data_IF_192721092002
#
_entry.id   IF_192721092002
#
_cell.length_a   1.000
_cell.length_b   1.000
_cell.length_c   1.000
_cell.angle_alpha   90.00
_cell.angle_beta   90.00
_cell.angle_gamma   90.00
#
_symmetry.space_group_name_H-M   'P 1'
#
loop_
_entity.id
_entity.type
_entity.pdbx_description
1 polymer ?
#
# COMPACT_ATOMS: atom_id res chain seq x y z
N UNK A 1 7.82 -24.45 11.84
CA UNK A 1 7.39 -23.15 11.00
C UNK A 1 7.76 -23.43 8.98
N UNK A 2 9.19 -23.58 9.10
CA UNK A 2 9.89 -24.44 8.36
C UNK A 2 9.69 -23.58 6.79
N UNK A 3 8.83 -22.08 6.74
CA UNK A 3 8.41 -21.26 4.94
C UNK A 3 6.83 -21.61 5.29
N UNK A 4 6.17 -22.26 6.61
CA UNK A 4 4.42 -22.39 6.12
C UNK A 4 4.24 -21.13 7.11
N UNK A 5 3.37 -20.63 6.20
CA UNK A 5 2.48 -19.20 6.48
C UNK A 5 1.82 -19.87 7.27
N UNK A 6 0.59 -20.81 7.42
CA UNK A 6 -0.72 -21.15 8.64
C UNK A 6 0.35 -21.43 9.95
N UNK A 7 1.21 -22.28 9.44
CA UNK A 7 2.10 -22.68 10.75
C UNK A 7 2.66 -21.45 11.72
N UNK A 8 3.81 -20.85 10.57
CA UNK A 8 3.74 -19.26 11.48
C UNK A 8 3.06 -18.50 12.30
N UNK A 9 1.82 -18.23 11.57
CA UNK A 9 0.62 -17.37 12.17
C UNK A 9 0.49 -18.02 13.52
N UNK A 10 -0.13 -19.15 13.46
CA UNK A 10 -0.46 -19.82 14.69
C UNK A 10 0.53 -19.79 15.27
N UNK A 11 1.80 -20.31 15.47
CA UNK A 11 2.68 -20.11 16.54
C UNK A 11 3.07 -18.94 17.13
N UNK A 12 2.87 -17.55 15.87
CA UNK A 12 2.51 -15.86 16.85
C UNK A 12 1.69 -16.16 17.40
N UNK A 13 0.44 -16.38 17.32
CA UNK A 13 -1.08 -16.32 17.75
C UNK A 13 -1.18 -16.72 19.28
N UNK A 14 -0.76 -18.05 19.16
CA UNK A 14 0.07 -18.97 20.49
C UNK A 14 0.49 -18.29 21.46
N UNK A 15 1.60 -18.33 20.83
CA UNK A 15 2.64 -17.25 21.95
C UNK A 15 2.36 -15.93 22.13
N UNK A 16 1.36 -14.90 21.48
CA UNK A 16 0.83 -13.84 21.99
C UNK A 16 -0.74 -14.00 22.82
N UNK A 17 -0.81 -15.54 23.00
CA UNK A 17 -1.76 -16.09 24.63
C UNK A 17 -1.00 -15.88 25.62
N UNK A 18 0.12 -16.38 25.74
CA UNK A 18 1.03 -16.13 26.56
C UNK A 18 0.78 -15.24 27.64
N UNK A 19 1.38 -13.91 26.38
CA UNK A 19 1.31 -12.64 27.14
C UNK A 19 0.53 -11.83 27.55
N UNK A 20 0.54 -11.01 29.01
CA UNK A 20 0.07 -10.44 29.27
C UNK A 20 -0.62 -8.97 29.00
N UNK A 21 -1.64 -8.06 28.81
CA UNK A 21 -1.88 -7.43 28.69
C UNK A 21 -1.63 -5.85 28.76
N UNK A 22 -0.80 -4.95 28.86
CA UNK A 22 -0.03 -4.01 29.37
C UNK A 22 -1.04 -3.11 29.81
N UNK A 23 -1.67 -2.63 28.48
CA UNK A 23 -2.63 -1.75 28.18
C UNK A 23 -2.71 -1.28 27.11
N UNK A 24 -3.68 -0.30 26.73
CA UNK A 24 -3.88 0.20 24.81
C UNK A 24 -3.13 1.68 24.76
N UNK A 25 -3.43 1.57 23.20
CA UNK A 25 -2.78 2.40 22.82
C UNK A 25 -4.08 3.10 22.21
N UNK A 26 -3.80 4.58 22.07
CA UNK A 26 -4.72 5.72 21.22
C UNK A 26 -4.75 5.26 19.92
N UNK A 27 -6.08 5.60 19.23
CA UNK A 27 -6.23 5.57 17.66
C UNK A 27 -5.12 6.13 16.98
N UNK A 28 -4.48 5.66 15.90
CA UNK A 28 -3.37 5.70 15.31
C UNK A 28 -3.68 6.79 14.50
N UNK A 29 -3.56 7.97 13.99
CA UNK A 29 -3.32 8.59 13.28
C UNK A 29 -2.87 9.07 11.93
N UNK A 30 -3.43 7.85 11.12
CA UNK A 30 -3.06 7.71 9.67
C UNK A 30 -2.39 8.70 9.03
N UNK A 31 -2.55 10.13 9.13
CA UNK A 31 -2.53 11.42 8.46
C UNK A 31 -0.70 11.73 8.32
N UNK A 32 -0.75 11.46 9.53
CA UNK A 32 0.68 11.98 9.69
C UNK A 32 2.05 10.55 9.40
N UNK A 33 1.60 9.51 8.94
CA UNK A 33 2.08 8.42 8.28
C UNK A 33 3.31 8.54 7.90
N UNK A 34 4.60 8.13 8.12
CA UNK A 34 6.08 8.49 7.30
C UNK A 34 5.42 7.24 6.20
N UNK A 35 5.02 7.55 4.83
CA UNK A 35 4.78 7.29 3.60
C UNK A 35 6.15 6.75 3.08
N UNK A 36 6.09 5.29 2.84
CA UNK A 36 6.98 4.52 2.04
C UNK A 36 6.28 4.25 0.64
N UNK A 37 5.03 4.35 0.61
CA UNK A 37 4.25 3.59 -0.73
C UNK A 37 3.05 4.32 -1.07
N UNK A 38 2.59 4.85 -2.17
CA UNK A 38 1.41 5.86 -2.33
C UNK A 38 1.11 5.86 -3.81
N UNK A 39 -0.06 4.88 -4.34
CA UNK A 39 -0.28 4.69 -5.20
C UNK A 39 -2.10 4.95 -5.11
N UNK A 40 -2.52 5.76 -6.68
CA UNK A 40 -3.68 5.76 -6.98
C UNK A 40 -4.33 5.37 -8.15
N UNK A 41 -5.17 4.40 -8.14
CA UNK A 41 -5.30 3.49 -9.47
C UNK A 41 -6.48 4.28 -9.84
N UNK A 42 -7.38 5.09 -9.76
CA UNK A 42 -8.87 5.77 -9.81
C UNK A 42 -8.08 7.22 -10.70
N UNK A 43 -6.77 7.55 -10.48
CA UNK A 43 -6.28 9.46 -10.97
C UNK A 43 -5.23 8.91 -10.93
N UNK A 44 -4.27 9.58 -12.49
CA UNK A 44 -3.24 9.77 -12.74
C UNK A 44 -2.43 10.43 -11.56
N UNK A 45 -2.94 11.53 -11.42
CA UNK A 45 -2.30 12.33 -10.14
C UNK A 45 -2.62 12.59 -9.06
N UNK A 46 -2.22 12.93 -7.95
CA UNK A 46 -3.36 12.67 -6.69
C UNK A 46 -1.93 13.95 -6.16
N UNK A 47 -2.81 14.46 -5.08
CA UNK A 47 -1.86 16.04 -4.43
C UNK A 47 -0.84 14.99 -3.47
N UNK A 48 0.52 15.43 -3.82
CA UNK A 48 1.93 15.16 -3.18
C UNK A 48 2.11 14.02 -3.88
N UNK A 49 1.92 13.35 -4.56
CA UNK A 49 2.12 12.68 -6.40
C UNK A 49 1.83 11.03 -5.86
N UNK A 50 2.41 10.71 -7.04
CA UNK A 50 2.30 9.03 -6.86
C UNK A 50 4.11 8.35 -6.77
N UNK A 51 3.89 7.31 -5.21
CA UNK A 51 5.12 7.27 -4.68
C UNK A 51 5.22 5.57 -4.94
N UNK A 52 5.92 5.17 -6.27
CA UNK A 52 6.04 3.83 -6.17
C UNK A 52 6.28 2.58 -5.02
N UNK A 53 7.24 3.39 -4.15
CA UNK A 53 8.07 2.56 -3.20
C UNK A 53 8.67 1.66 -3.50
N UNK A 54 9.06 0.73 -2.50
CA UNK A 54 9.85 -0.75 -3.05
C UNK A 54 9.07 -1.54 -3.08
N UNK A 55 8.77 -2.19 -3.99
CA UNK A 55 7.85 -3.20 -5.13
C UNK A 55 8.40 -3.87 -6.50
N UNK A 56 7.76 -5.18 -6.36
CA UNK A 56 8.23 -5.42 -7.31
C UNK A 56 6.83 -5.97 -8.80
N UNK A 57 5.98 -4.99 -8.86
CA UNK A 57 4.78 -4.88 -9.91
C UNK A 57 5.10 -4.50 -11.08
N UNK A 58 6.08 -4.24 -11.66
CA UNK A 58 6.60 -4.26 -12.79
C UNK A 58 7.55 -4.73 -13.21
N UNK A 59 8.12 -5.68 -11.97
CA UNK A 59 9.46 -6.43 -12.23
C UNK A 59 8.86 -8.00 -13.19
N UNK A 60 9.88 -8.31 -14.35
CA UNK A 60 9.11 -9.41 -15.04
C UNK A 60 9.51 -10.51 -13.99
N UNK A 61 8.47 -11.61 -13.96
CA UNK A 61 8.61 -12.67 -13.34
C UNK A 61 9.34 -13.89 -13.82
N UNK A 62 10.48 -13.83 -14.27
CA UNK A 62 11.46 -14.59 -14.60
C UNK A 62 12.38 -14.69 -13.58
N UNK A 63 12.96 -16.02 -13.49
CA UNK A 63 13.80 -16.55 -12.30
C UNK A 63 15.27 -16.24 -12.57
N UNK A 64 16.22 -15.57 -11.75
CA UNK A 64 16.96 -14.76 -11.78
C UNK A 64 17.88 -15.63 -11.25
N UNK A 65 18.89 -16.62 -12.11
CA UNK A 65 19.71 -17.45 -12.04
C UNK A 65 21.34 -16.70 -11.33
N UNK A 66 21.41 -15.87 -11.10
CA UNK A 66 21.95 -14.89 -11.04
C UNK A 66 22.55 -15.24 -9.00
N UNK A 67 21.22 -15.33 -8.60
CA UNK A 67 21.24 -15.30 -6.97
C UNK A 67 21.52 -16.39 -6.72
N UNK A 68 22.18 -17.63 -7.53
CA UNK A 68 22.55 -18.55 -6.73
C UNK A 68 23.72 -18.33 -6.66
N UNK A 69 24.60 -18.06 -7.12
CA UNK A 69 26.03 -17.41 -6.87
C UNK A 69 26.05 -16.58 -5.65
N UNK A 70 27.21 -16.37 -4.69
CA UNK A 70 26.61 -15.89 -3.52
C UNK A 70 27.70 -14.60 -3.68
N UNK A 71 27.34 -14.25 -4.84
CA UNK A 71 28.20 -12.91 -5.49
C UNK A 71 27.53 -11.94 -5.55
N UNK A 72 27.09 -10.89 -4.46
CA UNK A 72 26.91 -9.63 -4.21
C UNK A 72 25.55 -9.30 -4.22
N UNK A 73 24.46 -8.67 -3.25
CA UNK A 73 23.33 -7.99 -3.96
C UNK A 73 23.73 -7.04 -4.71
N UNK A 74 23.12 -7.00 -6.09
CA UNK A 74 23.23 -6.27 -7.16
C UNK A 74 23.05 -5.38 -6.18
N UNK A 75 23.61 -3.91 -6.35
CA UNK A 75 23.48 -2.34 -5.46
C UNK A 75 22.38 -1.72 -6.57
N UNK A 76 21.57 -2.10 -7.84
CA UNK A 76 20.36 -2.22 -8.33
C UNK A 76 19.24 -1.57 -7.77
N UNK A 77 19.16 0.19 -7.63
CA UNK A 77 18.46 1.02 -7.67
C UNK A 77 18.46 1.07 -6.00
N UNK A 78 19.66 1.78 -5.40
CA UNK A 78 19.45 2.33 -4.51
C UNK A 78 19.35 4.05 -4.87
N UNK A 79 17.76 4.06 -5.67
CA UNK A 79 17.03 5.11 -5.99
C UNK A 79 16.37 5.71 -4.81
N UNK A 80 17.11 5.98 -3.19
CA UNK A 80 16.52 6.65 -2.27
C UNK A 80 16.87 8.37 -2.55
N UNK A 81 15.72 8.77 -3.98
CA UNK A 81 14.79 9.94 -3.45
C UNK A 81 13.98 10.03 -2.48
N UNK A 82 14.76 10.28 -1.33
CA UNK A 82 13.86 10.71 0.00
C UNK A 82 12.60 11.74 -0.63
N UNK A 83 11.54 11.46 -1.44
CA UNK A 83 10.96 12.13 -1.02
C UNK A 83 9.88 12.23 -0.44
N UNK A 84 10.24 13.43 0.25
CA UNK A 84 9.71 14.09 1.28
C UNK A 84 8.07 14.01 1.25
N UNK A 85 7.13 13.18 1.24
CA UNK A 85 5.89 13.13 0.88
C UNK A 85 5.30 14.49 1.57
N UNK A 86 4.90 15.54 1.44
CA UNK A 86 4.38 16.69 1.94
C UNK A 86 3.21 16.23 2.77
N UNK A 87 2.69 16.68 3.89
CA UNK A 87 1.70 15.99 4.60
C UNK A 87 0.67 15.58 3.80
N UNK A 88 -0.60 14.86 3.99
CA UNK A 88 -1.73 15.02 3.46
C UNK A 88 -2.70 16.39 3.22
N UNK A 89 -2.42 16.68 2.61
CA UNK A 89 -3.16 18.16 2.47
C UNK A 89 -4.91 18.29 2.45
N UNK A 90 -5.49 18.47 3.16
CA UNK A 90 -6.81 18.37 3.33
C UNK A 90 -7.20 19.43 2.13
N UNK A 91 -7.79 19.07 0.75
CA UNK A 91 -8.65 19.55 0.31
C UNK A 91 -10.01 18.67 0.48
N UNK A 92 -10.91 19.24 1.18
CA UNK A 92 -12.23 19.20 1.68
C UNK A 92 -12.88 18.59 -0.02
N UNK A 93 -13.71 17.13 0.14
CA UNK A 93 -13.98 16.50 -1.22
C UNK A 93 -14.70 17.21 -2.32
N UNK A 94 -13.59 17.98 -3.24
CA UNK A 94 -13.28 18.77 -4.71
C UNK A 94 -13.70 17.78 -5.47
N UNK A 95 -14.57 17.06 -5.90
CA UNK A 95 -15.47 16.91 -6.82
C UNK A 95 -16.58 16.14 -7.06
N UNK A 96 -17.52 16.82 -6.56
CA UNK A 96 -19.15 17.23 -6.88
C UNK A 96 -18.93 18.08 -8.30
N UNK A 97 -18.60 17.50 -9.36
CA UNK A 97 -19.26 18.42 -10.82
C UNK A 97 -18.51 17.48 -12.08
N UNK A 98 -18.67 16.44 -12.15
CA UNK A 98 -19.23 16.37 -14.10
C UNK A 98 -20.22 14.69 -13.79
N UNK A 99 -20.73 14.45 -13.01
CA UNK A 99 -21.83 13.02 -13.22
C UNK A 99 -22.75 13.42 -13.80
N UNK A 100 -22.55 13.78 -15.06
CA UNK A 100 -23.86 13.84 -16.00
C UNK A 100 -23.95 12.60 -16.47
N UNK A 101 -24.70 11.24 -15.27
CA UNK A 101 -25.38 9.96 -15.84
C UNK A 101 -26.69 10.48 -16.00
N UNK A 102 -27.59 10.71 -17.18
CA UNK A 102 -28.70 10.97 -17.45
C UNK A 102 -29.48 9.55 -17.21
N UNK A 103 -29.84 9.69 -16.06
CA UNK A 103 -30.69 8.46 -15.80
C UNK A 103 -31.76 8.62 -16.98
N UNK A 104 -31.72 7.94 -18.10
CA UNK A 104 -32.88 7.58 -18.58
C UNK A 104 -34.50 6.66 -18.00
N UNK A 105 -35.20 7.71 -17.44
CA UNK A 105 -36.15 6.76 -16.12
C UNK A 105 -37.34 7.55 -17.44
N UNK A 106 -37.33 6.31 -18.41
CA UNK A 106 -38.40 6.63 -19.30
C UNK A 106 -39.47 5.62 -19.16
N UNK A 107 -40.68 5.51 -18.61
CA UNK A 107 -41.70 4.94 -18.14
C UNK A 107 -42.28 4.07 -19.31
N UNK A 108 -42.64 3.13 -19.01
CA UNK A 108 -43.45 2.46 -19.70
C UNK A 108 -44.32 1.33 -18.84
N UNK A 109 -45.24 2.27 -18.04
CA UNK A 109 -47.05 1.48 -17.99
C UNK A 109 -46.85 1.64 -19.31
N UNK A 110 -47.99 0.53 -19.50
CA UNK A 110 -48.91 -0.60 -20.77
C UNK A 110 -49.15 -1.57 -19.93
#
# INVERSE_FOLDING_TARGET
AEGDMDEAALLLRAYRSTLPRLGYTLPIQGRDMRVTRRISAAFKDIPGGQLLGRTRDYTHRLLDFSLLDNGGASTRGQGHAETTVPPLEVHADDHRSDATVTADASDREG
#
